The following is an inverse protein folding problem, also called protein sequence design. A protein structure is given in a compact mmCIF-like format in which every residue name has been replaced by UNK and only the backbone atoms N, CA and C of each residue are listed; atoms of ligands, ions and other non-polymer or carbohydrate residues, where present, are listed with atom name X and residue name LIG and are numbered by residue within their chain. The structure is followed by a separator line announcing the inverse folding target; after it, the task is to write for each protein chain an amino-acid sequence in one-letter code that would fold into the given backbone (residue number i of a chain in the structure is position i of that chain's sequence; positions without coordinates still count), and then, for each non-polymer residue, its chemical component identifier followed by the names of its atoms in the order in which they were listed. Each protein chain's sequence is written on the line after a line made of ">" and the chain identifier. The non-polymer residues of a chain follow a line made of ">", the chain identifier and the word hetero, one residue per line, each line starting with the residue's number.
data_IF_281949549019
#
_entry.id   IF_281949549019
#
_cell.length_a   1.000
_cell.length_b   1.000
_cell.length_c   1.000
_cell.angle_alpha   90.00
_cell.angle_beta   90.00
_cell.angle_gamma   90.00
#
_symmetry.space_group_name_H-M   'P 1'
#
loop_
_entity.id
_entity.type
_entity.pdbx_description
1 polymer ?
#
# COMPACT_ATOMS: atom_id res chain seq x y z
N UNK A 1 -23.52 19.23 9.21
CA UNK A 1 -23.10 18.02 8.79
C UNK A 1 -22.70 17.24 10.64
N UNK A 2 -23.23 16.18 10.42
CA UNK A 2 -22.98 15.17 12.06
C UNK A 2 -21.71 15.03 11.45
N UNK A 3 -20.99 15.23 12.56
CA UNK A 3 -19.37 14.58 13.03
C UNK A 3 -20.14 13.51 13.95
N UNK A 4 -19.96 12.36 13.34
CA UNK A 4 -19.71 11.26 14.84
C UNK A 4 -18.25 10.37 14.76
N UNK A 5 -18.45 11.01 16.40
CA UNK A 5 -16.69 10.75 16.87
C UNK A 5 -17.17 9.46 17.05
N UNK A 6 -16.56 8.36 17.28
CA UNK A 6 -15.99 7.32 17.76
C UNK A 6 -14.99 7.54 18.38
N UNK A 7 -15.42 6.91 19.55
CA UNK A 7 -14.80 6.63 20.74
C UNK A 7 -13.77 4.90 20.78
N UNK A 8 -12.80 5.60 20.69
CA UNK A 8 -12.06 3.58 21.02
C UNK A 8 -11.87 3.16 22.26
N UNK A 9 -13.36 2.14 22.92
CA UNK A 9 -13.41 2.37 23.99
C UNK A 9 -12.34 1.45 24.41
N UNK A 10 -11.39 0.98 23.78
CA UNK A 10 -10.08 0.00 24.61
C UNK A 10 -8.99 0.68 24.77
N UNK A 11 -8.51 0.53 25.80
CA UNK A 11 -7.24 1.36 26.24
C UNK A 11 -6.48 0.56 25.18
N UNK A 12 -5.23 1.26 24.73
CA UNK A 12 -4.22 0.36 23.82
C UNK A 12 -3.66 0.16 24.52
N UNK A 13 -3.75 -1.66 23.51
CA UNK A 13 -3.12 -2.79 23.80
C UNK A 13 -1.93 -2.51 24.66
N UNK A 14 -1.30 -2.97 25.83
CA UNK A 14 0.35 -2.38 26.11
C UNK A 14 1.68 -3.42 25.52
N UNK A 15 0.96 -4.36 24.45
CA UNK A 15 2.12 -4.52 23.23
C UNK A 15 2.08 -4.21 22.25
N UNK A 16 3.14 -4.13 21.32
CA UNK A 16 3.48 -3.80 19.81
C UNK A 16 2.70 -4.82 19.21
N UNK A 17 2.17 -4.52 18.28
CA UNK A 17 1.26 -5.61 17.84
C UNK A 17 1.54 -5.89 16.07
N UNK A 18 3.10 -6.04 15.53
CA UNK A 18 3.41 -6.12 14.14
C UNK A 18 2.87 -6.83 12.91
N UNK A 19 2.42 -6.04 12.19
CA UNK A 19 1.80 -6.88 10.94
C UNK A 19 0.43 -6.76 10.93
N UNK A 20 0.10 -5.96 12.06
CA UNK A 20 -1.28 -5.59 11.55
C UNK A 20 -2.31 -5.35 10.68
N UNK A 21 -3.21 -5.81 9.81
CA UNK A 21 -3.44 -5.33 8.86
C UNK A 21 -4.22 -3.88 9.45
N UNK A 22 -3.80 -3.02 8.12
CA UNK A 22 -4.50 -1.77 8.03
C UNK A 22 -5.22 -1.38 7.15
N UNK A 23 -5.75 -0.42 7.39
CA UNK A 23 -7.58 -0.44 6.32
C UNK A 23 -6.91 0.68 5.12
N UNK A 24 -6.43 1.01 3.93
CA UNK A 24 -6.36 1.28 3.03
C UNK A 24 -7.20 2.05 2.20
N UNK A 25 -8.06 3.24 1.70
CA UNK A 25 -9.09 3.03 1.04
C UNK A 25 -8.73 5.06 0.45
N UNK A 26 -9.34 4.80 -0.88
CA UNK A 26 -9.48 5.96 -1.76
C UNK A 26 -10.69 6.19 -2.06
N UNK A 27 -10.83 7.66 -2.44
CA UNK A 27 -12.13 8.11 -3.11
C UNK A 27 -12.03 8.05 -4.59
N UNK A 28 -12.72 7.11 -5.52
CA UNK A 28 -12.88 7.52 -7.14
C UNK A 28 -14.17 8.20 -7.48
N UNK A 29 -14.05 8.63 -8.75
CA UNK A 29 -14.89 9.22 -9.44
C UNK A 29 -16.74 8.22 -9.04
N UNK A 30 -17.26 9.52 -8.94
CA UNK A 30 -18.95 9.13 -8.18
C UNK A 30 -19.16 8.38 -7.54
N UNK A 31 -18.29 9.03 -6.27
CA UNK A 31 -18.49 8.62 -4.90
C UNK A 31 -18.51 7.12 -4.37
N UNK A 32 -17.68 6.28 -5.76
CA UNK A 32 -17.58 4.87 -5.20
C UNK A 32 -16.30 5.31 -4.30
N UNK A 33 -15.96 3.90 -3.60
CA UNK A 33 -14.84 3.80 -2.69
C UNK A 33 -13.70 2.61 -2.95
N UNK A 34 -12.10 2.80 -3.29
CA UNK A 34 -11.64 1.44 -3.31
C UNK A 34 -11.01 1.29 -1.77
N UNK A 35 -11.14 0.46 -1.11
CA UNK A 35 -10.10 -0.16 -0.40
C UNK A 35 -9.78 -1.77 0.17
N UNK A 36 -8.98 -1.78 1.09
CA UNK A 36 -8.50 -3.22 0.91
C UNK A 36 -8.09 -2.95 2.52
N UNK A 37 -8.03 -4.39 3.52
CA UNK A 37 -7.90 -4.33 4.92
C UNK A 37 -6.32 -4.89 5.14
N UNK A 38 -5.82 -5.20 3.38
CA UNK A 38 -4.56 -5.37 3.77
C UNK A 38 -4.35 -6.95 4.44
N UNK A 39 -5.46 -7.84 4.86
CA UNK A 39 -4.97 -9.01 5.19
C UNK A 39 -4.43 -9.74 4.28
N UNK A 40 -5.12 -10.16 2.96
CA UNK A 40 -5.31 -11.09 1.99
C UNK A 40 -4.59 -9.55 0.87
N UNK A 41 -4.88 -10.10 -0.15
CA UNK A 41 -4.95 -9.34 -1.57
C UNK A 41 -5.90 -9.04 -2.18
N UNK A 42 -6.33 -8.81 -1.57
CA UNK A 42 -7.95 -8.29 -1.90
C UNK A 42 -8.03 -6.54 -1.69
N UNK A 43 -9.19 -6.22 -2.82
CA UNK A 43 -9.44 -4.71 -3.10
C UNK A 43 -10.41 -4.64 -3.86
N UNK A 44 -11.21 -4.35 -3.06
CA UNK A 44 -12.70 -4.21 -2.96
C UNK A 44 -12.79 -2.54 -3.77
N UNK A 45 -14.19 -2.43 -4.53
CA UNK A 45 -14.28 -1.38 -4.82
C UNK A 45 -16.56 -1.84 -4.39
N UNK A 46 -16.78 -0.43 -3.85
CA UNK A 46 -18.26 -0.21 -3.70
C UNK A 46 -18.50 1.26 -4.19
N UNK A 47 -19.83 1.22 -4.33
CA UNK A 47 -20.49 2.11 -4.44
C UNK A 47 -21.06 2.92 -3.50
N UNK A 48 -21.47 4.07 -3.62
CA UNK A 48 -21.91 4.87 -2.57
C UNK A 48 -22.97 4.23 -1.86
N UNK A 49 -23.49 3.53 -1.79
CA UNK A 49 -24.44 2.88 -1.07
C UNK A 49 -23.67 1.35 -0.38
N UNK A 50 -22.50 1.15 -0.44
CA UNK A 50 -21.51 0.53 -0.12
C UNK A 50 -21.91 -0.74 -0.72
N UNK A 51 -22.32 -0.90 -1.66
CA UNK A 51 -22.87 -2.44 -2.66
C UNK A 51 -21.51 -2.48 -3.37
N UNK A 52 -20.87 -4.00 -3.02
CA UNK A 52 -19.77 -4.22 -3.68
C UNK A 52 -20.15 -4.55 -5.10
N UNK A 53 -18.83 -3.98 -5.95
CA UNK A 53 -18.94 -3.55 -7.71
C UNK A 53 -17.95 -4.47 -7.84
N UNK A 54 -16.92 -4.29 -7.36
CA UNK A 54 -15.38 -5.22 -7.81
C UNK A 54 -14.56 -5.29 -6.93
N UNK A 55 -13.72 -6.59 -7.21
CA UNK A 55 -13.06 -7.33 -6.68
C UNK A 55 -11.98 -7.74 -7.36
N UNK A 56 -10.73 -6.88 -7.13
CA UNK A 56 -9.32 -6.97 -7.76
C UNK A 56 -8.24 -7.82 -6.22
N UNK A 57 -8.01 -9.12 -7.17
CA UNK A 57 -6.85 -10.08 -6.16
C UNK A 57 -6.14 -10.26 -7.30
N UNK A 58 -5.18 -11.29 -6.42
CA UNK A 58 -4.18 -11.94 -6.95
C UNK A 58 -3.93 -13.14 -6.20
N UNK A 59 -3.13 -14.13 -7.11
CA UNK A 59 -2.95 -15.30 -5.98
C UNK A 59 -1.39 -14.94 -5.44
N UNK A 60 -1.60 -14.64 -4.18
CA UNK A 60 -0.61 -14.52 -3.18
C UNK A 60 -0.30 -15.56 -2.21
N UNK A 61 0.80 -15.84 -1.83
CA UNK A 61 1.78 -16.90 -0.67
C UNK A 61 1.77 -15.75 0.36
N UNK A 62 1.17 -16.01 1.66
CA UNK A 62 1.30 -15.49 3.17
C UNK A 62 2.92 -15.41 3.08
N UNK A 63 3.49 -13.73 3.50
CA UNK A 63 4.77 -14.28 3.78
C UNK A 63 4.89 -14.13 5.46
N UNK A 64 5.80 -14.92 6.27
CA UNK A 64 6.31 -14.90 7.30
C UNK A 64 7.41 -14.03 7.55
N UNK A 65 7.30 -13.69 9.12
CA UNK A 65 8.59 -12.52 9.57
C UNK A 65 10.04 -13.54 9.82
N UNK A 66 10.93 -13.12 9.07
CA UNK A 66 12.22 -13.83 9.65
C UNK A 66 12.39 -13.72 10.95
N UNK A 67 13.68 -14.35 11.45
CA UNK A 67 14.48 -14.36 12.92
C UNK A 67 14.62 -13.00 12.51
N UNK A 68 15.99 -12.64 11.89
CA UNK A 68 16.47 -11.39 11.68
C UNK A 68 15.32 -10.36 11.72
N UNK A 69 14.44 -10.28 11.14
CA UNK A 69 13.73 -9.47 11.28
C UNK A 69 12.98 -8.87 12.39
N UNK A 70 12.96 -10.09 13.08
CA UNK A 70 12.38 -10.17 14.03
C UNK A 70 12.73 -9.53 15.26
N UNK A 71 14.60 -9.82 15.74
CA UNK A 71 15.29 -9.12 15.77
C UNK A 71 15.62 -7.70 15.42
N UNK A 72 15.63 -7.21 15.04
CA UNK A 72 15.81 -6.13 14.33
C UNK A 72 14.73 -5.15 14.96
N UNK A 73 13.85 -5.70 14.74
CA UNK A 73 12.52 -4.83 14.94
C UNK A 73 12.28 -4.90 16.61
N UNK A 74 12.92 -6.13 17.46
CA UNK A 74 13.00 -5.44 18.64
C UNK A 74 13.89 -4.82 19.33
N UNK A 75 15.19 -4.88 18.75
CA UNK A 75 15.94 -3.75 18.81
C UNK A 75 15.74 -1.94 18.47
N UNK A 76 14.83 -2.15 17.78
CA UNK A 76 14.06 -0.58 17.48
C UNK A 76 13.27 -0.36 18.18
N UNK A 77 12.64 -1.24 19.35
CA UNK A 77 11.27 -1.02 20.07
C UNK A 77 12.06 -0.10 21.67
N UNK A 78 11.00 0.97 21.68
CA UNK A 78 11.11 1.26 22.96
C UNK A 78 11.00 0.18 24.20
N UNK A 79 11.97 0.15 25.11
CA UNK A 79 12.05 -0.35 26.54
C UNK A 79 10.54 -0.41 27.02
N UNK A 80 10.30 -1.74 27.94
CA UNK A 80 8.40 -1.83 28.37
C UNK A 80 7.62 -2.19 27.57
N UNK A 81 7.53 -2.48 26.43
CA UNK A 81 6.43 -2.86 25.31
C UNK A 81 6.55 -4.02 24.90
N UNK A 82 6.09 -5.03 25.15
CA UNK A 82 6.55 -6.73 24.45
C UNK A 82 5.68 -6.41 22.94
N UNK A 83 6.70 -7.10 22.45
CA UNK A 83 6.18 -7.03 20.53
C UNK A 83 5.60 -8.64 20.42
N UNK A 84 4.25 -8.70 19.99
CA UNK A 84 3.64 -9.99 19.37
C UNK A 84 3.96 -9.76 17.76
N UNK A 85 3.99 -10.90 16.68
CA UNK A 85 4.56 -10.53 15.73
C UNK A 85 3.07 -11.75 15.26
N UNK A 86 2.60 -11.29 14.19
CA UNK A 86 1.50 -11.86 13.28
C UNK A 86 2.33 -13.04 12.55
N UNK A 87 1.62 -14.01 12.46
CA UNK A 87 2.13 -15.07 11.44
C UNK A 87 2.83 -14.93 10.43
N UNK A 88 1.66 -14.17 9.66
CA UNK A 88 1.94 -13.42 8.13
C UNK A 88 2.20 -11.63 8.38
N UNK A 89 2.88 -11.74 7.36
CA UNK A 89 2.76 -10.21 6.99
C UNK A 89 1.28 -9.66 6.57
N UNK A 90 1.11 -8.82 6.05
CA UNK A 90 0.32 -7.89 5.40
C UNK A 90 0.37 -8.88 3.95
N UNK A 91 -0.51 -8.81 2.59
CA UNK A 91 -0.21 -8.95 1.49
C UNK A 91 -0.28 -7.63 0.93
N UNK A 92 -0.48 -6.48 1.11
CA UNK A 92 -0.59 -4.63 0.91
C UNK A 92 -0.10 -4.32 1.84
N UNK A 93 1.08 -3.50 1.65
CA UNK A 93 1.69 -2.24 2.35
C UNK A 93 0.91 -1.17 1.90
N UNK A 94 1.09 -0.90 1.22
CA UNK A 94 0.33 0.76 0.90
C UNK A 94 -0.50 0.70 -0.80
N UNK A 95 -1.73 1.44 -1.33
CA UNK A 95 -1.84 1.71 -2.54
C UNK A 95 -1.97 3.42 -2.74
N UNK A 96 -2.50 3.27 -3.83
CA UNK A 96 -2.35 4.56 -5.16
C UNK A 96 -3.04 4.46 -6.08
N UNK A 97 -4.07 5.07 -6.32
CA UNK A 97 -5.14 4.94 -7.23
C UNK A 97 -5.14 6.57 -7.93
N UNK A 98 -4.71 6.28 -9.84
CA UNK A 98 -4.50 7.36 -10.56
C UNK A 98 -5.59 8.01 -10.68
N UNK A 99 -5.90 9.32 -11.55
CA UNK A 99 -6.98 9.78 -12.06
C UNK A 99 -7.57 9.15 -12.92
N UNK A 100 -6.79 8.30 -13.94
CA UNK A 100 -7.28 7.67 -15.07
C UNK A 100 -7.71 6.11 -14.57
N UNK A 101 -7.51 5.92 -13.24
CA UNK A 101 -8.14 4.36 -12.56
C UNK A 101 -6.74 3.23 -12.69
N UNK A 102 -6.11 3.54 -12.86
CA UNK A 102 -4.59 3.13 -12.82
C UNK A 102 -4.59 2.96 -11.39
N UNK A 103 -3.94 1.21 -11.04
CA UNK A 103 -3.58 1.40 -9.43
C UNK A 103 -2.07 1.04 -9.14
N UNK A 104 -1.64 1.39 -8.28
CA UNK A 104 -0.39 0.95 -7.74
C UNK A 104 -0.18 0.20 -6.56
N UNK A 105 -0.33 -1.02 -6.29
CA UNK A 105 -0.29 -1.62 -4.68
C UNK A 105 1.16 -2.03 -4.38
N UNK A 106 1.91 -1.70 -3.30
CA UNK A 106 3.32 -2.11 -2.72
C UNK A 106 3.18 -3.55 -2.64
N UNK A 107 3.37 -4.67 -2.44
CA UNK A 107 3.62 -5.68 -1.74
C UNK A 107 4.74 -5.36 -0.57
N UNK A 108 5.01 -6.63 0.52
CA UNK A 108 5.90 -6.71 1.36
C UNK A 108 6.75 -7.94 0.79
N UNK A 109 6.60 -7.87 -0.45
CA UNK A 109 8.16 -8.83 -0.62
C UNK A 109 9.35 -7.82 -1.06
N UNK A 110 10.38 -8.23 -0.47
CA UNK A 110 11.84 -7.60 -0.10
C UNK A 110 12.43 -8.14 -1.33
N UNK A 111 13.08 -7.50 -2.55
CA UNK A 111 13.83 -8.00 -3.10
C UNK A 111 15.32 -8.07 -2.52
N UNK A 112 16.10 -9.16 -3.10
CA UNK A 112 17.21 -9.37 -2.15
C UNK A 112 18.62 -8.41 -2.17
N UNK A 113 18.94 -7.58 -1.36
CA UNK A 113 20.22 -6.71 -1.05
C UNK A 113 19.74 -5.29 -2.08
N UNK A 114 18.59 -4.88 -2.18
CA UNK A 114 18.02 -3.81 -2.70
C UNK A 114 17.26 -2.84 -2.21
N UNK A 115 17.11 -2.05 -1.54
CA UNK A 115 16.10 -1.22 -0.94
C UNK A 115 14.88 -0.25 -1.40
N UNK A 116 14.98 -0.95 -2.60
CA UNK A 116 13.71 -0.73 -3.63
C UNK A 116 12.67 -1.79 -3.09
N UNK A 117 10.95 -1.27 -3.53
CA UNK A 117 9.74 -2.15 -3.17
C UNK A 117 9.55 -3.12 -3.87
N UNK A 118 8.63 -3.68 -4.14
CA UNK A 118 7.66 -4.59 -5.16
C UNK A 118 6.25 -3.59 -5.59
N UNK A 119 5.79 -3.37 -6.63
CA UNK A 119 4.63 -2.86 -7.05
C UNK A 119 4.36 -3.37 -8.19
N UNK A 120 2.80 -3.89 -7.75
CA UNK A 120 2.12 -4.54 -8.80
C UNK A 120 1.26 -3.23 -9.40
N UNK A 121 0.83 -3.27 -10.64
CA UNK A 121 -0.13 -2.47 -11.21
C UNK A 121 -0.81 -2.89 -11.88
N UNK A 122 -2.06 -2.16 -11.58
CA UNK A 122 -3.48 -3.00 -12.04
C UNK A 122 -4.06 -1.33 -13.18
N UNK A 123 -4.53 -1.85 -14.50
CA UNK A 123 -5.81 -1.22 -15.00
C UNK A 123 -6.53 -0.66 -14.52
N UNK A 124 -7.75 0.36 -15.06
CA UNK A 124 -8.74 0.53 -14.74
C UNK A 124 -9.87 -0.43 -14.57
N UNK A 125 -9.66 -1.64 -15.53
CA UNK A 125 -10.77 -2.55 -15.16
C UNK A 125 -10.46 -3.34 -14.43
N UNK A 126 -9.31 -3.53 -13.25
CA UNK A 126 -8.82 -4.34 -12.41
C UNK A 126 -7.86 -5.23 -12.85
N UNK A 127 -7.50 -5.62 -14.44
CA UNK A 127 -6.35 -6.38 -14.77
C UNK A 127 -4.98 -6.25 -14.43
N UNK A 128 -4.40 -7.08 -14.04
CA UNK A 128 -2.98 -7.01 -13.35
C UNK A 128 -2.02 -6.49 -14.88
N UNK A 129 -1.34 -5.34 -14.74
CA UNK A 129 -0.16 -5.21 -15.87
C UNK A 129 1.15 -5.62 -15.48
N UNK A 130 1.54 -5.19 -14.12
CA UNK A 130 3.37 -5.73 -14.19
C UNK A 130 3.44 -5.69 -13.02
N UNK A 131 4.38 -6.10 -12.52
CA UNK A 131 5.31 -5.84 -11.07
C UNK A 131 6.53 -5.38 -11.46
N UNK A 132 6.87 -3.97 -11.07
CA UNK A 132 7.68 -3.44 -10.82
C UNK A 132 8.43 -2.98 -9.69
N UNK A 133 9.77 -2.30 -9.72
CA UNK A 133 10.42 -1.84 -8.53
C UNK A 133 10.73 -0.60 -8.11
N UNK A 134 10.10 0.27 -7.01
CA UNK A 134 10.47 2.00 -7.01
C UNK A 134 11.16 1.60 -6.01
N UNK A 135 11.72 2.85 -5.72
CA UNK A 135 12.85 3.07 -4.44
C UNK A 135 11.44 3.12 -3.26
N UNK A 136 12.13 3.14 -2.29
CA UNK A 136 11.44 3.25 -0.96
C UNK A 136 10.77 4.39 -0.62
N UNK A 137 10.77 5.35 -1.07
CA UNK A 137 9.89 6.40 -1.08
C UNK A 137 8.63 6.31 -1.88
N UNK A 138 7.57 6.32 -1.16
CA UNK A 138 6.07 6.84 -1.98
C UNK A 138 5.94 7.70 -2.36
N UNK A 139 5.41 7.14 -4.25
CA UNK A 139 4.66 8.72 -4.60
C UNK A 139 3.22 9.09 -4.28
N UNK A 140 2.89 10.67 -3.82
CA UNK A 140 2.22 10.78 -3.22
C UNK A 140 0.85 11.01 -4.06
N UNK A 141 1.20 11.09 -4.97
CA UNK A 141 -0.07 11.08 -6.34
C UNK A 141 0.28 10.48 -7.42
N UNK A 142 -0.64 9.96 -8.22
CA UNK A 142 -0.81 9.72 -9.57
C UNK A 142 -1.80 10.51 -10.38
N UNK A 143 -1.12 11.84 -11.36
CA UNK A 143 -2.50 12.09 -11.99
C UNK A 143 -1.81 13.34 -13.06
N UNK A 144 -2.83 13.05 -14.34
CA UNK A 144 -1.76 12.99 -16.06
C UNK A 144 -0.46 12.29 -16.22
N UNK A 145 -0.88 11.13 -16.09
CA UNK A 145 0.28 10.18 -16.29
C UNK A 145 1.65 10.62 -16.00
N UNK A 146 1.85 11.07 -14.59
CA UNK A 146 3.05 11.44 -14.01
C UNK A 146 2.59 10.86 -12.19
N UNK A 147 3.51 10.30 -11.66
CA UNK A 147 3.79 9.98 -10.22
C UNK A 147 4.10 11.23 -9.77
N UNK A 148 4.08 11.82 -8.67
CA UNK A 148 4.72 13.16 -7.97
C UNK A 148 5.23 12.85 -6.17
N UNK A 149 6.25 13.21 -5.98
CA UNK A 149 7.15 12.44 -4.54
C UNK A 149 7.61 13.75 -4.08
N UNK A 150 7.79 13.82 -2.44
CA UNK A 150 8.18 14.48 -1.97
C UNK A 150 9.44 14.03 -1.33
N UNK A 151 10.27 14.42 -2.20
CA UNK A 151 12.01 14.80 -1.57
C UNK A 151 12.53 15.48 -1.09
N UNK A 152 13.87 15.80 -0.88
CA UNK A 152 14.57 17.01 -0.53
C UNK A 152 15.54 17.11 -1.68
N UNK A 153 15.71 18.76 -1.77
CA UNK A 153 17.25 19.22 -2.54
C UNK A 153 18.56 18.57 -2.09
N UNK A 154 19.27 19.33 -2.40
CA UNK A 154 20.77 19.24 -2.26
C UNK A 154 20.86 20.02 -0.57
N UNK A 155 19.98 20.78 -0.28
CA UNK A 155 19.86 21.59 0.85
C UNK A 155 19.11 21.44 1.82
N UNK A 156 18.69 20.13 1.91
CA UNK A 156 17.56 19.44 2.45
C UNK A 156 16.13 19.98 2.69
N UNK A 157 15.73 20.84 1.79
CA UNK A 157 14.43 21.48 2.03
C UNK A 157 13.50 20.24 0.91
N UNK A 158 12.18 20.40 1.59
CA UNK A 158 11.17 19.02 0.90
C UNK A 158 10.23 19.81 -0.98
N UNK A 159 10.63 19.12 -2.00
CA UNK A 159 10.47 19.81 -3.12
C UNK A 159 9.58 18.64 -4.06
N UNK A 160 8.57 18.96 -4.88
CA UNK A 160 7.71 18.17 -5.33
C UNK A 160 8.32 17.90 -6.87
N UNK A 161 8.91 16.30 -6.90
CA UNK A 161 9.47 15.63 -8.02
C UNK A 161 8.32 15.36 -8.41
N UNK A 162 8.34 14.89 -10.06
CA UNK A 162 7.55 14.75 -10.82
C UNK A 162 8.13 13.67 -12.25
N UNK A 163 7.49 12.45 -11.95
CA UNK A 163 8.22 11.37 -12.86
C UNK A 163 7.18 10.71 -13.80
N UNK A 164 7.27 11.15 -15.21
CA UNK A 164 6.91 10.32 -16.17
C UNK A 164 7.16 8.48 -16.02
N UNK A 165 6.17 7.73 -16.63
CA UNK A 165 6.63 6.36 -16.87
C UNK A 165 7.12 6.32 -18.35
N UNK A 166 8.44 5.94 -18.29
CA UNK A 166 8.94 6.46 -20.11
C UNK A 166 8.60 5.26 -20.84
N UNK A 167 8.28 3.75 -20.34
CA UNK A 167 7.62 2.32 -20.56
C UNK A 167 6.36 1.86 -20.27
N UNK A 168 5.66 2.91 -20.23
CA UNK A 168 4.51 2.25 -20.19
C UNK A 168 3.58 1.54 -20.98
N UNK A 169 3.70 1.71 -22.49
CA UNK A 169 4.07 1.38 -23.88
C UNK A 169 4.51 -0.31 -23.95
N UNK A 170 5.35 -0.49 -23.36
CA UNK A 170 6.16 -1.82 -22.94
C UNK A 170 5.52 -2.38 -21.61
N UNK A 171 4.33 -2.09 -21.03
CA UNK A 171 3.91 -2.80 -20.03
C UNK A 171 3.21 -3.74 -21.06
N UNK A 172 3.43 -5.02 -21.00
CA UNK A 172 3.16 -6.39 -21.99
C UNK A 172 1.41 -6.70 -21.29
N UNK A 173 0.56 -6.43 -21.63
CA UNK A 173 -0.97 -7.26 -21.20
C UNK A 173 -0.58 -8.60 -21.12
N UNK A 174 -0.31 -9.46 -19.80
CA UNK A 174 -0.54 -10.72 -20.34
C UNK A 174 -2.06 -11.21 -19.94
N UNK A 175 -2.58 -11.54 -21.52
CA UNK A 175 -3.87 -11.58 -21.96
C UNK A 175 -4.47 -12.95 -21.66
#
# INVERSE_FOLDING_TARGET
>A
LKQTIAYIKDPPENKSVVGRPSLYWQVMPNDYILFSDTSEYEIKIVDPDGSLIKKISRKYVPIGYTDEEKVKRKKKQPPGRPIEFKKHKPAISWLLLSDQGYLLVRTLENPENDARRYHDIFDPQGRYLAKILLDGTLPRLWMQDKLYYIEEDDEGFPVVKRYKIKNWDKIKVEI
#
